data_IF_265930151420
#
_entry.id   IF_265930151420
#
_cell.length_a   1.000
_cell.length_b   1.000
_cell.length_c   1.000
_cell.angle_alpha   90.00
_cell.angle_beta   90.00
_cell.angle_gamma   90.00
#
_symmetry.space_group_name_H-M   'P 1'
#
loop_
_entity.id
_entity.type
_entity.pdbx_description
1 polymer ?
#
# COMPACT_ATOMS: atom_id res chain seq x y z
N UNK A 1 -12.90 -6.48 -48.79
CA UNK A 1 -13.49 -7.01 -47.85
C UNK A 1 -13.28 -7.66 -46.57
N UNK A 2 -12.38 -8.34 -46.95
CA UNK A 2 -11.77 -9.51 -45.89
C UNK A 2 -10.95 -8.29 -45.05
N UNK A 3 -9.54 -7.69 -45.49
CA UNK A 3 -9.44 -6.89 -44.82
C UNK A 3 -10.26 -5.90 -43.42
N UNK A 4 -11.07 -5.05 -43.80
CA UNK A 4 -11.93 -4.33 -43.01
C UNK A 4 -12.64 -4.72 -42.18
N UNK A 5 -12.93 -6.35 -42.39
CA UNK A 5 -13.63 -7.30 -41.46
C UNK A 5 -12.73 -7.53 -40.41
N UNK A 6 -11.17 -7.78 -40.66
CA UNK A 6 -10.72 -8.04 -39.56
C UNK A 6 -9.64 -6.88 -38.68
N UNK A 7 -9.88 -5.85 -39.21
CA UNK A 7 -9.82 -4.42 -38.50
C UNK A 7 -10.42 -4.31 -37.15
N UNK A 8 -11.92 -4.11 -37.38
CA UNK A 8 -12.90 -4.06 -37.14
C UNK A 8 -13.15 -5.11 -35.59
N UNK A 9 -12.84 -6.23 -35.93
CA UNK A 9 -12.89 -7.64 -34.88
C UNK A 9 -11.46 -7.18 -33.56
N UNK A 10 -10.24 -6.74 -34.13
CA UNK A 10 -9.15 -6.27 -33.83
C UNK A 10 -9.44 -4.68 -32.51
N UNK A 11 -10.47 -4.23 -33.15
CA UNK A 11 -11.16 -2.93 -32.42
C UNK A 11 -11.80 -3.27 -31.15
N UNK A 12 -12.49 -4.19 -32.21
CA UNK A 12 -13.34 -5.11 -30.66
C UNK A 12 -12.56 -5.22 -29.52
N UNK A 13 -11.91 -6.01 -29.89
CA UNK A 13 -11.05 -6.19 -29.04
C UNK A 13 -10.02 -5.71 -27.68
N UNK A 14 -9.32 -5.12 -28.75
CA UNK A 14 -8.60 -4.00 -28.12
C UNK A 14 -9.42 -3.16 -27.16
N UNK A 15 -10.36 -2.66 -27.46
CA UNK A 15 -11.44 -1.39 -27.30
C UNK A 15 -12.79 -2.55 -25.71
N UNK A 16 -12.41 -3.61 -26.06
CA UNK A 16 -13.22 -4.38 -24.76
C UNK A 16 -11.97 -5.15 -23.87
N UNK A 17 -10.78 -4.59 -23.93
CA UNK A 17 -9.95 -5.31 -23.47
C UNK A 17 -9.05 -4.21 -22.25
N UNK A 18 -9.15 -2.89 -23.33
CA UNK A 18 -8.78 -1.81 -22.09
C UNK A 18 -9.98 -1.42 -21.55
N UNK A 19 -11.23 -1.86 -21.75
CA UNK A 19 -12.00 -1.18 -20.62
C UNK A 19 -11.88 -2.37 -19.83
N UNK A 20 -11.70 -3.32 -19.57
CA UNK A 20 -11.96 -4.67 -18.65
C UNK A 20 -10.39 -3.96 -18.09
N UNK A 21 -9.10 -4.27 -18.41
CA UNK A 21 -7.88 -3.78 -17.52
C UNK A 21 -7.98 -2.35 -17.09
N UNK A 22 -8.83 -1.55 -17.57
CA UNK A 22 -9.24 -0.11 -16.75
C UNK A 22 -9.84 -0.29 -15.56
N UNK A 23 -11.13 -0.71 -15.37
CA UNK A 23 -11.85 -1.51 -14.65
C UNK A 23 -11.15 -2.14 -13.28
N UNK A 24 -10.00 -3.30 -13.62
CA UNK A 24 -9.43 -3.99 -12.94
C UNK A 24 -8.43 -2.88 -11.96
N UNK A 25 -7.84 -2.36 -12.78
CA UNK A 25 -6.91 -1.20 -12.31
C UNK A 25 -7.57 -0.21 -11.26
N UNK A 26 -8.30 0.36 -11.30
CA UNK A 26 -9.73 1.31 -10.91
C UNK A 26 -10.18 0.26 -9.68
N UNK A 27 -10.22 -0.63 -9.43
CA UNK A 27 -10.78 -1.85 -8.51
C UNK A 27 -9.21 -2.23 -7.54
N UNK A 28 -8.78 -2.63 -8.10
CA UNK A 28 -7.10 -3.06 -7.47
C UNK A 28 -6.45 -1.52 -6.53
N UNK A 29 -6.85 -0.30 -7.68
CA UNK A 29 -6.53 0.92 -6.72
C UNK A 29 -6.83 1.11 -5.24
N UNK A 30 -8.65 1.34 -5.62
CA UNK A 30 -9.82 1.04 -4.50
C UNK A 30 -9.18 0.24 -3.49
N UNK A 31 -9.08 -1.37 -3.89
CA UNK A 31 -8.51 -2.29 -2.71
C UNK A 31 -7.39 -2.02 -1.97
N UNK A 32 -6.66 -1.65 -2.54
CA UNK A 32 -5.14 -1.45 -1.88
C UNK A 32 -5.43 -0.16 -0.91
N UNK A 33 -5.85 1.24 -1.29
CA UNK A 33 -6.30 1.87 -0.69
C UNK A 33 -7.57 1.86 0.67
N UNK A 34 -7.99 0.89 0.37
CA UNK A 34 -9.22 0.20 1.57
C UNK A 34 -8.49 -0.59 2.51
N UNK A 35 -7.10 -1.40 2.08
CA UNK A 35 -6.71 -2.80 2.43
C UNK A 35 -5.39 -2.09 3.76
N UNK A 36 -4.97 -0.85 2.89
CA UNK A 36 -3.64 -0.16 3.78
C UNK A 36 -4.14 0.98 3.94
N UNK A 37 -4.25 2.00 4.56
CA UNK A 37 -4.64 3.17 5.03
C UNK A 37 -3.58 4.25 5.21
N UNK A 38 -2.49 3.64 4.90
CA UNK A 38 -1.43 4.62 5.48
C UNK A 38 -0.30 4.13 3.95
N UNK A 39 -0.23 3.07 3.36
CA UNK A 39 -0.12 3.22 2.31
C UNK A 39 1.19 4.19 1.78
N UNK A 40 2.39 3.92 1.93
CA UNK A 40 3.28 4.81 1.22
C UNK A 40 3.99 3.86 0.00
N UNK A 41 4.74 5.47 -0.89
CA UNK A 41 5.66 4.59 -1.87
C UNK A 41 6.53 3.41 -1.63
N UNK A 42 7.82 3.64 -0.81
CA UNK A 42 8.24 3.19 -0.30
C UNK A 42 7.86 1.15 0.15
N UNK A 43 6.68 1.44 0.67
CA UNK A 43 6.14 0.22 1.41
C UNK A 43 5.65 -0.72 -0.44
N UNK A 44 4.72 0.33 -1.19
CA UNK A 44 4.55 -0.35 -2.12
C UNK A 44 5.27 -0.94 -3.00
N UNK A 45 6.49 -0.08 -3.27
CA UNK A 45 7.83 -0.52 -4.60
C UNK A 45 8.05 -1.72 -3.71
N UNK A 46 8.41 -2.13 -2.20
CA UNK A 46 8.49 -3.08 -1.76
C UNK A 46 7.94 -4.58 -1.76
N UNK A 47 6.31 -4.36 -1.57
CA UNK A 47 5.25 -5.34 -1.94
C UNK A 47 5.70 -5.71 -3.03
N UNK A 48 5.72 -4.61 -3.59
CA UNK A 48 5.77 -4.74 -5.75
C UNK A 48 7.02 -5.90 -6.28
N UNK A 49 8.16 -5.78 -5.17
CA UNK A 49 9.26 -6.42 -5.48
C UNK A 49 9.32 -7.76 -5.05
N UNK A 50 8.86 -7.75 -3.44
CA UNK A 50 8.33 -8.93 -2.67
C UNK A 50 8.26 -10.18 -3.18
N UNK A 51 8.86 -11.55 -2.79
CA UNK A 51 8.01 -13.14 -3.11
C UNK A 51 6.52 -13.01 -2.74
N UNK A 52 5.65 -13.35 -3.14
CA UNK A 52 4.18 -13.48 -2.77
C UNK A 52 4.27 -14.68 -2.03
N UNK A 53 5.35 -15.59 -1.76
CA UNK A 53 5.68 -16.84 -1.03
C UNK A 53 4.90 -16.03 0.32
N UNK A 54 4.35 -17.08 1.32
CA UNK A 54 3.98 -16.64 2.76
C UNK A 54 2.91 -15.97 2.53
N UNK A 55 2.49 -15.36 1.47
CA UNK A 55 0.81 -14.58 1.12
C UNK A 55 -0.30 -15.22 2.04
N UNK A 56 -0.96 -14.32 2.51
CA UNK A 56 -2.23 -15.04 3.40
C UNK A 56 -3.23 -15.40 2.27
N UNK A 57 -3.74 -16.22 2.36
CA UNK A 57 -4.55 -17.02 1.12
C UNK A 57 -6.11 -16.10 1.09
N UNK A 58 -6.43 -15.31 2.54
CA UNK A 58 -7.74 -14.66 2.38
C UNK A 58 -7.36 -13.15 1.79
N UNK A 59 -6.24 -12.38 2.25
CA UNK A 59 -6.05 -11.54 0.97
C UNK A 59 -5.99 -11.81 -0.34
N UNK A 60 -5.73 -13.26 -0.91
CA UNK A 60 -6.00 -13.28 -2.13
C UNK A 60 -7.25 -13.01 -2.57
N UNK A 61 -8.09 -14.25 -1.67
CA UNK A 61 -9.43 -14.34 -1.80
C UNK A 61 -10.03 -12.67 -1.84
N UNK A 62 -9.50 -11.89 -1.05
CA UNK A 62 -10.41 -10.61 -1.28
C UNK A 62 -10.39 -10.19 -2.41
N UNK A 63 -8.60 -10.18 -2.57
CA UNK A 63 -9.04 -9.48 -4.16
C UNK A 63 -9.54 -9.90 -5.56
N UNK A 64 -9.53 -11.41 -5.48
CA UNK A 64 -10.22 -12.03 -6.51
C UNK A 64 -11.86 -11.54 -6.47
N UNK A 65 -12.36 -11.47 -5.34
CA UNK A 65 -13.72 -10.77 -4.73
C UNK A 65 -13.84 -9.64 -5.29
N UNK A 66 -13.21 -8.43 -4.67
CA UNK A 66 -13.38 -7.18 -5.17
C UNK A 66 -12.32 -6.82 -6.43
N UNK A 67 -11.85 -7.40 -6.77
CA UNK A 67 -11.22 -6.53 -8.37
C UNK A 67 -11.56 -7.36 -9.38
N UNK A 68 -11.14 -9.04 -9.27
CA UNK A 68 -11.36 -9.95 -10.23
C UNK A 68 -12.72 -9.69 -11.11
N UNK A 69 -13.74 -10.13 -9.93
CA UNK A 69 -15.24 -10.89 -10.12
C UNK A 69 -15.56 -9.04 -10.76
N UNK A 70 -15.74 -7.93 -10.42
CA UNK A 70 -15.91 -6.68 -11.06
C UNK A 70 -15.68 -6.31 -12.79
N UNK A 71 -14.48 -6.91 -12.60
CA UNK A 71 -13.49 -6.80 -14.13
C UNK A 71 -14.49 -7.85 -14.99
N UNK A 72 -14.95 -8.98 -14.80
CA UNK A 72 -15.02 -10.28 -15.29
C UNK A 72 -16.38 -10.03 -15.71
N UNK A 73 -17.41 -8.96 -14.19
CA UNK A 73 -18.55 -8.50 -14.55
C UNK A 73 -18.98 -7.83 -15.91
N UNK A 74 -17.54 -6.76 -15.95
CA UNK A 74 -17.12 -5.69 -17.09
C UNK A 74 -17.29 -6.44 -18.47
N UNK A 75 -16.57 -7.45 -18.57
CA UNK A 75 -16.46 -7.94 -19.41
C UNK A 75 -17.54 -8.49 -19.81
N UNK A 76 -18.42 -9.54 -19.42
CA UNK A 76 -19.61 -9.91 -19.62
C UNK A 76 -20.57 -8.64 -20.34
N UNK A 77 -20.53 -7.60 -19.47
CA UNK A 77 -21.34 -6.55 -19.73
C UNK A 77 -20.59 -5.76 -21.06
N UNK A 78 -19.86 -5.74 -21.28
CA UNK A 78 -19.50 -5.11 -22.96
C UNK A 78 -19.05 -6.39 -24.23
N UNK A 79 -19.36 -7.71 -23.83
CA UNK A 79 -19.35 -8.93 -24.51
C UNK A 79 -20.90 -8.54 -25.26
N UNK A 80 -22.18 -8.20 -24.24
CA UNK A 80 -23.66 -7.94 -24.15
C UNK A 80 -24.03 -7.25 -24.82
N UNK A 81 -23.12 -5.64 -24.76
CA UNK A 81 -23.03 -4.29 -25.22
C UNK A 81 -22.88 -4.82 -26.92
N UNK A 82 -21.73 -5.23 -26.99
CA UNK A 82 -21.50 -5.56 -28.66
C UNK A 82 -22.45 -6.37 -29.67
N UNK A 83 -22.97 -7.64 -28.77
CA UNK A 83 -23.70 -8.61 -29.06
C UNK A 83 -25.14 -7.81 -29.54
N UNK A 84 -25.52 -6.80 -28.84
CA UNK A 84 -26.84 -6.01 -28.83
C UNK A 84 -26.89 -5.00 -29.71
N UNK A 85 -25.48 -4.32 -30.25
CA UNK A 85 -24.92 -3.44 -31.28
C UNK A 85 -25.43 -4.66 -32.74
N UNK A 86 -24.38 -5.58 -32.10
CA UNK A 86 -24.84 -6.40 -33.90
C UNK A 86 -26.16 -6.84 -33.82
N UNK A 87 -27.03 -6.94 -33.27
CA UNK A 87 -28.47 -7.75 -33.59
C UNK A 87 -29.28 -6.15 -34.09
N UNK A 88 -28.32 -5.11 -33.16
CA UNK A 88 -29.69 -3.96 -33.80
C UNK A 88 -29.07 -3.19 -34.91
N UNK A 89 -27.81 -3.65 -35.53
CA UNK A 89 -27.13 -2.88 -36.10
C UNK A 89 -26.73 -1.85 -35.80
N UNK A 90 -26.48 -1.71 -34.87
CA UNK A 90 -25.94 -0.16 -34.26
C UNK A 90 -24.48 -0.14 -35.41
N UNK A 91 -23.75 1.27 -35.31
CA UNK A 91 -22.43 2.03 -35.68
C UNK A 91 -21.58 1.79 -34.69
N UNK A 92 -21.01 -0.20 -34.85
CA UNK A 92 -19.77 -0.64 -33.88
C UNK A 92 -18.55 0.50 -33.79
N UNK A 93 -18.44 1.58 -34.62
CA UNK A 93 -17.10 2.38 -34.73
C UNK A 93 -17.30 3.38 -33.68
N UNK A 94 -18.68 3.80 -33.96
CA UNK A 94 -18.78 5.15 -32.59
C UNK A 94 -18.99 4.36 -31.47
N UNK A 95 -19.34 3.16 -31.28
CA UNK A 95 -19.25 2.47 -30.25
C UNK A 95 -18.07 1.73 -29.70
N UNK A 96 -16.79 1.53 -30.40
CA UNK A 96 -15.85 1.65 -29.79
C UNK A 96 -14.91 2.58 -29.75
N UNK A 97 -15.12 3.86 -30.35
CA UNK A 97 -14.88 4.82 -29.53
C UNK A 97 -15.25 5.63 -28.19
N UNK A 98 -17.04 5.11 -27.98
CA UNK A 98 -17.16 5.08 -26.69
C UNK A 98 -16.27 4.49 -25.61
N UNK A 99 -16.95 3.25 -26.03
CA UNK A 99 -16.14 1.97 -24.84
C UNK A 99 -14.30 3.06 -24.56
N UNK A 100 -13.77 3.22 -25.58
CA UNK A 100 -12.36 3.23 -25.28
C UNK A 100 -12.40 5.22 -24.28
N UNK A 101 -13.00 5.84 -24.76
CA UNK A 101 -12.78 6.92 -24.16
C UNK A 101 -13.68 6.67 -22.63
N UNK A 102 -14.72 5.60 -22.57
CA UNK A 102 -15.17 5.44 -20.89
C UNK A 102 -13.26 4.71 -20.46
N UNK A 103 -12.75 3.80 -20.83
CA UNK A 103 -11.51 2.65 -20.27
C UNK A 103 -10.75 4.28 -19.98
N UNK A 104 -10.40 5.17 -20.99
CA UNK A 104 -9.17 6.20 -20.90
C UNK A 104 -9.53 7.08 -19.59
N UNK A 105 -10.72 7.34 -19.37
CA UNK A 105 -11.47 8.17 -18.40
C UNK A 105 -11.14 7.23 -17.21
N UNK A 106 -11.52 6.08 -16.87
CA UNK A 106 -11.47 4.92 -15.43
C UNK A 106 -10.11 5.62 -15.33
N UNK A 107 -9.31 4.86 -16.19
CA UNK A 107 -7.55 4.58 -15.90
C UNK A 107 -7.21 6.23 -15.39
N UNK A 108 -7.33 7.15 -16.48
CA UNK A 108 -7.00 8.96 -15.95
C UNK A 108 -7.35 9.22 -14.55
N UNK A 109 -8.79 8.87 -13.55
CA UNK A 109 -8.74 8.64 -12.92
C UNK A 109 -8.24 7.92 -11.80
N UNK A 110 -7.73 6.99 -12.09
CA UNK A 110 -7.23 5.79 -10.98
C UNK A 110 -5.64 6.61 -11.21
N UNK A 111 -5.39 6.56 -12.31
CA UNK A 111 -3.81 7.16 -12.27
C UNK A 111 -3.87 8.51 -10.91
N UNK A 112 -4.64 9.36 -11.62
CA UNK A 112 -4.80 10.35 -10.66
C UNK A 112 -4.90 10.53 -9.35
N UNK A 113 -6.04 9.67 -8.60
CA UNK A 113 -6.34 9.31 -7.57
C UNK A 113 -4.94 8.71 -6.84
N UNK A 114 -4.37 7.48 -7.72
CA UNK A 114 -3.10 6.77 -7.23
C UNK A 114 -1.91 7.99 -6.68
N UNK A 115 -1.92 8.70 -7.98
CA UNK A 115 -0.81 9.53 -7.65
C UNK A 115 -0.92 10.56 -6.81
N UNK A 116 -2.03 11.54 -6.31
CA UNK A 116 -2.41 12.26 -5.40
C UNK A 116 -2.08 11.61 -4.13
N UNK A 117 -2.70 10.40 -3.84
CA UNK A 117 -2.67 9.32 -2.43
C UNK A 117 -1.13 9.19 -2.09
N UNK A 118 -0.57 8.46 -2.82
CA UNK A 118 0.77 8.14 -2.41
C UNK A 118 2.13 9.08 -2.73
N UNK A 119 1.08 10.47 -3.05
CA UNK A 119 2.44 11.49 -2.96
C UNK A 119 3.62 11.35 -4.06
N UNK A 120 3.44 10.50 -5.16
CA UNK A 120 4.26 10.33 -6.09
C UNK A 120 4.90 11.18 -6.55
N UNK A 121 5.44 12.53 -6.61
CA UNK A 121 5.59 13.83 -7.52
C UNK A 121 6.61 14.15 -6.14
N UNK A 122 6.43 14.41 -4.99
CA UNK A 122 7.29 13.95 -4.03
C UNK A 122 8.66 12.84 -3.93
N UNK A 123 7.67 11.76 -3.77
CA UNK A 123 8.79 10.57 -3.57
C UNK A 123 9.52 10.71 -5.22
N UNK A 124 9.40 11.10 -6.12
CA UNK A 124 10.46 10.80 -7.22
C UNK A 124 11.12 12.53 -6.88
N UNK A 125 10.78 13.65 -6.55
CA UNK A 125 11.53 14.43 -6.28
C UNK A 125 12.50 14.21 -5.20
N UNK A 126 12.09 13.33 -3.79
CA UNK A 126 13.30 13.17 -3.11
C UNK A 126 14.07 11.91 -3.18
N UNK A 127 13.81 10.93 -4.44
CA UNK A 127 15.05 10.25 -4.87
C UNK A 127 15.98 10.53 -5.64
N UNK A 128 15.50 12.46 -6.13
CA UNK A 128 17.14 13.04 -7.09
C UNK A 128 17.36 13.73 -6.03
N UNK A 129 17.11 13.98 -4.47
CA UNK A 129 17.29 15.17 -3.84
C UNK A 129 17.77 14.85 -2.47
N UNK A 130 19.05 15.66 -2.40
CA UNK A 130 20.13 15.05 -1.25
C UNK A 130 19.91 15.76 -0.13
N UNK A 131 19.84 15.09 0.90
CA UNK A 131 19.26 15.69 2.35
C UNK A 131 20.36 15.53 3.54
N UNK A 132 20.92 16.75 3.90
CA UNK A 132 21.84 16.51 4.68
C UNK A 132 21.10 16.03 5.87
N UNK A 133 20.47 15.77 6.81
CA UNK A 133 20.00 15.66 7.50
C UNK A 133 20.37 14.68 8.44
N UNK A 134 20.57 13.62 7.37
CA UNK A 134 21.14 11.95 8.23
C UNK A 134 22.67 12.43 8.30
N UNK A 135 23.32 12.78 7.57
CA UNK A 135 24.61 13.09 8.19
C UNK A 135 25.18 13.88 9.39
N UNK A 136 24.01 15.20 9.25
CA UNK A 136 24.41 15.91 10.52
C UNK A 136 23.89 15.72 11.98
N UNK A 137 22.65 14.74 11.74
CA UNK A 137 21.59 14.13 13.40
C UNK A 137 22.32 12.68 13.28
N UNK A 138 22.79 11.76 12.41
CA UNK A 138 23.56 10.34 12.75
C UNK A 138 24.36 10.48 13.58
N UNK A 139 23.67 9.72 15.09
CA UNK A 139 24.72 9.17 15.58
C UNK A 139 25.56 8.43 15.01
N UNK A 140 26.90 8.07 14.54
CA UNK A 140 27.70 7.21 14.17
C UNK A 140 28.38 6.11 15.63
N UNK A 141 27.69 4.92 15.32
CA UNK A 141 27.88 3.93 16.48
C UNK A 141 29.49 4.00 16.32
N UNK A 142 30.02 3.86 15.41
CA UNK A 142 31.71 3.36 15.67
C UNK A 142 32.04 4.94 16.57
N UNK A 143 31.63 6.21 16.36
CA UNK A 143 32.39 7.19 17.14
C UNK A 143 31.87 7.27 18.74
N UNK A 144 30.67 6.66 18.93
CA UNK A 144 29.95 6.57 20.19
C UNK A 144 30.73 5.15 21.28
N UNK A 145 30.88 6.31 22.63
CA UNK A 145 31.62 5.64 23.54
C UNK A 145 30.81 4.95 24.38
N UNK A 146 29.97 3.74 24.11
CA UNK A 146 29.36 3.08 24.87
C UNK A 146 30.09 2.10 26.20
N UNK A 147 29.64 2.64 27.54
CA UNK A 147 29.89 1.94 28.24
C UNK A 147 29.08 0.73 29.10
N UNK A 148 29.41 -0.13 29.23
CA UNK A 148 29.01 -1.59 29.62
C UNK A 148 29.20 -1.38 31.34
N UNK A 149 28.14 -1.92 32.02
CA UNK A 149 28.09 -2.61 33.62
C UNK A 149 29.40 -3.53 33.40
N UNK A 150 29.65 -4.08 35.07
CA UNK A 150 30.84 -5.43 34.79
C UNK A 150 30.01 -6.15 34.30
N UNK A 151 28.44 -6.93 34.85
CA UNK A 151 28.47 -7.68 34.60
C UNK A 151 26.93 -7.39 33.39
N UNK A 152 27.33 -8.09 32.09
CA UNK A 152 26.42 -7.71 31.35
C UNK A 152 25.17 -8.38 31.02
N UNK A 153 24.11 -7.78 30.40
CA UNK A 153 22.67 -8.13 30.68
C UNK A 153 22.34 -8.89 29.06
N UNK A 154 21.26 -9.53 28.89
CA UNK A 154 21.19 -9.67 27.84
C UNK A 154 20.24 -8.55 27.43
N UNK A 155 19.86 -8.30 26.14
CA UNK A 155 19.14 -7.21 25.28
C UNK A 155 18.17 -8.47 24.78
N UNK A 156 16.54 -8.83 24.99
CA UNK A 156 15.57 -9.32 24.39
C UNK A 156 14.55 -8.57 23.50
N UNK A 157 14.55 -8.45 22.13
CA UNK A 157 14.07 -7.49 21.57
C UNK A 157 12.35 -8.21 20.90
N UNK A 158 11.45 -7.64 21.22
CA UNK A 158 10.68 -8.17 20.80
C UNK A 158 9.49 -7.66 19.61
N UNK A 159 9.50 -7.93 18.82
CA UNK A 159 8.66 -7.11 17.58
C UNK A 159 6.65 -7.69 17.63
N UNK A 160 5.90 -6.32 18.01
CA UNK A 160 4.64 -7.48 18.10
C UNK A 160 3.93 -6.44 17.18
N UNK A 161 4.12 -7.22 16.05
CA UNK A 161 3.28 -6.72 14.63
C UNK A 161 1.76 -6.84 14.67
N UNK A 162 1.63 -5.35 13.95
CA UNK A 162 0.15 -5.60 14.61
C UNK A 162 -0.56 -4.99 15.85
N UNK A 163 0.49 -4.73 17.12
CA UNK A 163 -0.46 -4.20 18.03
C UNK A 163 -0.32 -3.19 18.65
N UNK A 164 -1.55 -2.77 19.37
CA UNK A 164 -1.77 -1.17 19.00
C UNK A 164 -2.28 -0.92 20.82
N UNK A 165 -1.83 0.43 20.78
CA UNK A 165 -2.16 0.69 22.60
C UNK A 165 -3.44 0.83 22.25
N UNK A 166 -4.72 0.70 21.16
CA UNK A 166 -6.23 0.30 20.85
C UNK A 166 -6.58 -0.66 21.63
N UNK A 167 -5.97 -1.80 21.27
CA UNK A 167 -6.51 -2.99 22.27
C UNK A 167 -6.48 -2.67 23.89
N UNK A 168 -6.19 -1.53 24.64
CA UNK A 168 -6.23 -1.35 25.59
C UNK A 168 -7.75 -0.90 25.86
N UNK A 169 -8.27 -0.34 27.33
CA UNK A 169 -9.65 0.44 27.37
C UNK A 169 -9.11 1.76 27.41
N UNK A 170 -10.29 2.52 27.90
CA UNK A 170 -10.75 3.47 27.39
C UNK A 170 -9.99 4.24 28.29
N UNK A 171 -10.33 3.67 29.76
CA UNK A 171 -9.27 4.17 31.02
C UNK A 171 -7.83 4.61 30.83
N UNK A 172 -6.88 3.48 30.08
CA UNK A 172 -5.69 3.31 29.48
C UNK A 172 -5.75 4.01 28.09
N UNK A 173 -6.54 3.92 27.31
CA UNK A 173 -5.76 5.16 26.47
C UNK A 173 -6.08 4.19 25.00
N UNK A 174 -7.17 3.28 25.57
CA UNK A 174 -7.16 2.26 24.23
C UNK A 174 -8.97 2.71 23.76
N UNK A 175 -9.11 1.96 22.94
CA UNK A 175 -10.60 1.97 22.14
C UNK A 175 -11.84 1.20 23.03
N UNK A 176 -11.63 0.09 23.59
CA UNK A 176 -12.24 -0.92 24.09
C UNK A 176 -12.77 -0.74 25.24
N UNK A 177 -14.19 -1.12 26.07
CA UNK A 177 -14.70 -1.27 27.12
C UNK A 177 -13.71 -1.95 27.94
N UNK A 178 -13.72 -2.97 27.66
CA UNK A 178 -12.59 -3.91 28.72
C UNK A 178 -11.05 -4.09 28.25
N UNK A 179 -10.10 -4.08 28.77
CA UNK A 179 -8.48 -4.42 28.38
C UNK A 179 -8.79 -5.63 28.02
N UNK A 180 -7.41 -5.76 27.03
CA UNK A 180 -7.58 -7.00 26.07
C UNK A 180 -6.02 -7.63 26.20
N UNK A 181 -5.09 -6.28 26.48
CA UNK A 181 -3.97 -6.59 26.45
C UNK A 181 -3.57 -6.20 28.03
N UNK A 182 -3.87 -6.70 29.11
CA UNK A 182 -4.13 -6.24 30.64
C UNK A 182 -2.64 -6.10 31.17
N UNK A 183 -1.72 -7.98 30.85
CA UNK A 183 0.05 -7.65 31.01
C UNK A 183 0.19 -6.35 30.18
N UNK A 184 0.36 -6.24 28.80
CA UNK A 184 1.16 -5.76 28.26
C UNK A 184 0.94 -3.79 28.95
N UNK A 185 -0.52 -3.51 29.00
CA UNK A 185 -0.92 -2.61 29.64
C UNK A 185 -0.10 -1.93 31.48
N UNK A 186 0.45 -2.95 31.99
CA UNK A 186 0.40 -2.87 33.35
C UNK A 186 2.28 -2.80 33.02
N UNK A 187 2.54 -3.34 32.78
CA UNK A 187 4.44 -3.82 31.70
C UNK A 187 4.29 -1.93 31.06
N UNK A 188 3.80 -1.51 30.12
CA UNK A 188 3.49 -0.25 30.01
C UNK A 188 3.36 1.19 31.16
N UNK A 189 2.58 0.50 32.27
CA UNK A 189 2.23 1.37 33.00
C UNK A 189 3.46 1.64 34.18
N UNK A 190 4.18 0.99 34.70
CA UNK A 190 5.27 0.18 35.51
C UNK A 190 6.69 0.49 34.51
N UNK A 191 6.92 0.72 33.53
CA UNK A 191 8.23 1.05 32.60
C UNK A 191 8.24 2.28 31.69
N UNK A 192 9.05 2.27 31.07
CA UNK A 192 9.05 3.36 30.26
C UNK A 192 8.60 2.89 28.49
N UNK A 193 7.22 4.14 28.14
CA UNK A 193 6.16 3.74 27.27
C UNK A 193 5.99 4.84 26.16
N UNK A 194 6.87 5.65 25.80
CA UNK A 194 7.27 6.43 25.15
C UNK A 194 5.86 7.40 24.60
N UNK A 195 4.97 7.50 26.11
CA UNK A 195 3.57 7.82 25.52
C UNK A 195 3.92 9.95 25.70
N UNK A 196 4.92 10.34 25.84
CA UNK A 196 5.43 11.65 26.24
C UNK A 196 5.28 12.06 27.63
N UNK A 197 4.11 13.29 27.04
CA UNK A 197 3.52 13.65 28.03
C UNK A 197 1.90 13.24 28.56
N UNK A 198 1.78 12.66 28.24
CA UNK A 198 0.41 11.75 27.93
C UNK A 198 0.05 11.46 29.66
N UNK A 199 -1.07 11.50 29.93
CA UNK A 199 -1.52 10.56 30.87
C UNK A 199 -1.95 9.54 30.96
N UNK A 200 -2.26 9.04 28.97
CA UNK A 200 -2.91 7.70 28.99
C UNK A 200 -1.75 7.07 28.26
N UNK A 201 -1.54 6.07 28.02
CA UNK A 201 -0.91 4.64 27.36
C UNK A 201 -1.15 5.85 25.73
N UNK A 202 -0.27 5.94 24.83
CA UNK A 202 -0.63 6.20 23.27
C UNK A 202 0.81 5.62 22.67
N UNK A 203 1.99 5.29 23.21
CA UNK A 203 3.03 4.75 22.53
C UNK A 203 4.15 5.96 21.72
N UNK A 204 4.72 5.79 21.26
CA UNK A 204 5.58 6.58 20.36
C UNK A 204 4.70 6.76 18.71
N UNK A 205 5.37 8.26 18.32
CA UNK A 205 4.86 7.95 17.04
C UNK A 205 5.54 7.69 15.68
N UNK A 206 5.23 7.21 15.34
CA UNK A 206 5.89 6.19 14.02
C UNK A 206 6.08 6.76 13.17
N UNK A 207 7.48 7.42 12.22
CA UNK A 207 8.56 7.76 11.59
C UNK A 207 7.86 7.40 10.62
N UNK A 208 7.45 8.61 9.12
CA UNK A 208 7.17 8.09 7.92
C UNK A 208 8.32 7.07 7.42
N UNK A 209 7.92 6.12 6.55
CA UNK A 209 8.73 4.90 6.12
C UNK A 209 8.94 4.01 7.01
N UNK A 210 8.10 4.09 8.19
CA UNK A 210 8.48 2.96 9.72
C UNK A 210 6.97 2.16 9.72
N UNK A 211 6.14 2.79 9.27
CA UNK A 211 4.58 2.32 9.76
C UNK A 211 4.21 0.94 9.43
N UNK A 212 5.31 0.30 8.91
CA UNK A 212 4.64 -1.34 8.23
C UNK A 212 5.92 -2.05 8.82
N UNK A 213 6.05 -3.50 8.66
CA UNK A 213 6.79 -4.37 9.76
C UNK A 213 8.17 -4.02 9.23
N UNK A 214 8.47 -4.12 8.01
CA UNK A 214 10.22 -3.93 7.58
C UNK A 214 10.63 -2.96 7.69
N UNK A 215 9.83 -1.52 7.55
CA UNK A 215 10.45 -0.16 7.77
C UNK A 215 10.70 0.00 8.63
N UNK A 216 9.97 -0.82 10.48
CA UNK A 216 9.75 -0.14 11.75
C UNK A 216 10.74 -0.94 12.28
N UNK A 217 10.86 -2.72 11.61
CA UNK A 217 12.35 -3.27 11.75
C UNK A 217 13.68 -2.79 11.63
N UNK A 218 13.68 -2.04 10.52
CA UNK A 218 14.73 -1.38 9.75
C UNK A 218 15.33 -0.28 10.76
N UNK A 219 14.46 0.68 10.84
CA UNK A 219 13.98 2.03 11.97
C UNK A 219 14.82 1.57 13.55
N UNK A 220 14.01 0.46 14.04
CA UNK A 220 14.72 -0.08 15.16
C UNK A 220 16.11 0.02 15.47
N UNK A 221 16.51 -1.64 14.21
CA UNK A 221 18.08 -1.82 14.40
C UNK A 221 18.76 -0.79 13.32
N UNK A 222 18.80 -0.07 12.80
CA UNK A 222 19.97 0.74 12.24
C UNK A 222 19.95 2.27 12.13
N UNK A 223 18.45 2.74 13.46
CA UNK A 223 18.16 4.17 13.48
C UNK A 223 18.17 5.28 12.24
N UNK A 224 17.77 4.66 11.18
CA UNK A 224 17.35 5.63 9.71
C UNK A 224 16.14 4.98 9.56
N UNK A 225 15.31 5.92 8.46
CA UNK A 225 14.19 5.49 8.06
C UNK A 225 14.71 4.39 6.93
N UNK A 226 13.96 3.54 6.30
CA UNK A 226 13.73 2.41 5.30
C UNK A 226 13.59 3.84 4.16
N UNK A 227 14.40 3.79 2.93
CA UNK A 227 13.83 4.59 1.87
C UNK A 227 13.94 2.87 0.12
N UNK A 228 13.10 2.99 -0.14
CA UNK A 228 13.26 1.90 -1.11
C UNK A 228 13.58 2.92 -2.33
N UNK A 229 14.77 2.62 -3.02
CA UNK A 229 14.92 3.37 -4.97
C UNK A 229 14.23 2.23 -5.81
N UNK A 230 13.08 2.87 -6.97
CA UNK A 230 12.81 2.33 -7.71
C UNK A 230 13.58 1.35 -8.73
N UNK A 231 15.14 2.39 -8.69
CA UNK A 231 16.10 1.81 -9.55
C UNK A 231 17.13 0.51 -8.95
N UNK A 232 16.99 -0.86 -10.00
CA UNK A 232 17.46 -1.64 -9.51
C UNK A 232 18.63 -1.64 -8.70
N UNK A 233 19.37 -0.66 -8.89
CA UNK A 233 20.64 -0.54 -8.66
C UNK A 233 21.11 -0.30 -6.73
N UNK A 234 20.00 -0.40 -6.23
CA UNK A 234 20.36 0.03 -5.02
C UNK A 234 20.11 -1.42 -4.01
N UNK A 235 20.41 -2.70 -4.52
CA UNK A 235 20.21 -3.85 -3.34
C UNK A 235 21.38 -4.54 -3.97
#
# INVERSE_FOLDING_TARGET
>A
MKKHKIFKYIGIILSSLLMVVSVLLAFSAKWMFDTWTSLTMDELVFHLTASLEGTNTDMIKAYCLKCVVPAVICLAAVVAIWVICSLKKKNINKMMVVICLMGIVVIGTAVAVTWHKLNIGEYLKGQHTYSEFIDDNYADPSTTNVSFPEQKRNLIYIFLESMEATYSDNENGGAFKKNVIPELTELAQANEDFSGKSKKLNGGYAMPGATWTMGAMFAQTSALPLSISIDDNAM
#
